data_IF_232471415063
#
_entry.id   IF_232471415063
#
_cell.length_a   1.000
_cell.length_b   1.000
_cell.length_c   1.000
_cell.angle_alpha   90.00
_cell.angle_beta   90.00
_cell.angle_gamma   90.00
#
_symmetry.space_group_name_H-M   'P 1'
#
loop_
_entity.id
_entity.type
_entity.pdbx_description
1 polymer ?
#
# COMPACT_ATOMS: atom_id res chain seq x y z
N UNK A 1 -53.78 -0.18 -54.48
CA UNK A 1 -52.97 1.16 -53.69
C UNK A 1 -52.12 0.99 -52.82
N UNK A 2 -51.14 0.26 -52.56
CA UNK A 2 -50.43 -0.53 -51.31
C UNK A 2 -49.90 0.99 -49.98
N UNK A 3 -50.62 0.72 -48.84
CA UNK A 3 -50.10 1.87 -48.14
C UNK A 3 -48.84 0.83 -46.86
N UNK A 4 -47.93 0.88 -47.66
CA UNK A 4 -47.25 0.39 -46.58
C UNK A 4 -46.50 0.94 -45.27
N UNK A 5 -46.96 0.41 -44.02
CA UNK A 5 -46.80 1.00 -42.58
C UNK A 5 -45.42 0.21 -42.77
N UNK A 6 -44.32 1.33 -42.38
CA UNK A 6 -42.79 1.57 -41.91
C UNK A 6 -43.54 1.14 -40.20
N UNK A 7 -42.96 0.39 -39.50
CA UNK A 7 -43.07 -0.51 -38.17
C UNK A 7 -41.26 -0.05 -37.76
N UNK A 8 -41.39 0.99 -36.95
CA UNK A 8 -40.05 1.60 -36.81
C UNK A 8 -40.02 0.70 -35.43
N UNK A 9 -39.34 -0.23 -35.21
CA UNK A 9 -39.08 -0.59 -33.87
C UNK A 9 -37.45 -0.25 -33.42
N UNK A 10 -38.09 1.00 -32.26
CA UNK A 10 -36.95 1.68 -31.53
C UNK A 10 -36.41 0.47 -30.55
N UNK A 11 -35.16 0.08 -31.31
CA UNK A 11 -34.30 -0.93 -30.53
C UNK A 11 -33.69 0.50 -28.74
N UNK A 12 -34.11 0.55 -28.03
CA UNK A 12 -33.50 0.81 -26.75
C UNK A 12 -32.52 0.24 -26.37
N UNK A 13 -31.12 0.33 -26.75
CA UNK A 13 -30.26 -0.09 -25.79
C UNK A 13 -29.89 0.55 -24.65
N UNK A 14 -30.30 -0.04 -23.98
CA UNK A 14 -29.74 -0.32 -22.21
C UNK A 14 -28.39 -0.64 -22.37
N UNK A 15 -27.67 0.63 -22.33
CA UNK A 15 -26.14 0.48 -21.61
C UNK A 15 -25.95 0.36 -19.95
N UNK A 16 -25.81 -0.74 -20.10
CA UNK A 16 -25.17 -0.89 -18.41
C UNK A 16 -24.35 -0.14 -17.84
N UNK A 17 -24.40 0.86 -17.36
CA UNK A 17 -22.98 1.19 -16.82
C UNK A 17 -22.31 -0.11 -16.07
N UNK A 18 -21.37 -0.14 -16.08
CA UNK A 18 -20.23 -1.06 -15.53
C UNK A 18 -20.13 -0.29 -14.32
N UNK A 19 -20.59 0.00 -13.49
CA UNK A 19 -19.62 0.56 -12.07
C UNK A 19 -18.23 -0.16 -11.96
N UNK A 20 -17.35 0.38 -12.23
CA UNK A 20 -16.04 0.08 -11.85
C UNK A 20 -15.99 0.17 -10.17
N UNK A 21 -16.16 -0.56 -9.50
CA UNK A 21 -16.10 -0.70 -8.40
C UNK A 21 -14.48 -0.39 -8.34
N UNK A 22 -14.39 0.31 -7.48
CA UNK A 22 -12.92 0.83 -7.42
C UNK A 22 -11.74 -0.55 -6.07
N UNK A 23 -10.68 0.14 -5.63
CA UNK A 23 -9.62 -0.97 -4.88
C UNK A 23 -10.70 -0.95 -3.85
N UNK A 24 -10.55 -2.38 -2.82
CA UNK A 24 -10.92 -2.42 -1.68
C UNK A 24 -9.93 -2.88 -1.35
N UNK A 25 -10.55 -2.89 0.25
CA UNK A 25 -9.46 -3.40 1.28
C UNK A 25 -10.30 -5.23 1.52
N UNK A 26 -9.39 -5.70 1.44
CA UNK A 26 -9.52 -6.88 2.33
C UNK A 26 -8.80 -7.64 3.02
N UNK A 27 -9.34 -8.38 4.34
CA UNK A 27 -8.54 -9.03 5.27
C UNK A 27 -7.65 -10.12 5.04
N UNK A 28 -6.73 -10.68 5.03
CA UNK A 28 -5.78 -11.75 4.99
C UNK A 28 -6.06 -12.59 6.58
N UNK A 29 -6.68 -13.86 6.16
CA UNK A 29 -7.24 -14.31 7.48
C UNK A 29 -7.01 -16.09 7.11
N UNK A 30 -5.85 -16.93 7.53
CA UNK A 30 -5.13 -16.24 8.42
C UNK A 30 -3.62 -15.30 7.86
N UNK A 31 -3.18 -14.36 8.64
CA UNK A 31 -2.23 -13.64 8.40
C UNK A 31 -0.78 -14.73 7.61
N UNK A 32 -0.23 -14.01 6.52
CA UNK A 32 0.51 -14.65 6.35
C UNK A 32 1.72 -14.07 6.49
N UNK A 33 2.80 -14.47 7.08
CA UNK A 33 4.15 -14.36 7.93
C UNK A 33 5.16 -14.81 7.07
N UNK A 34 6.47 -13.89 7.92
CA UNK A 34 7.70 -14.07 7.40
C UNK A 34 8.59 -13.68 8.74
N UNK A 35 10.14 -14.62 8.72
CA UNK A 35 10.71 -13.32 9.41
C UNK A 35 11.84 -12.79 8.43
N UNK A 36 12.14 -11.66 8.62
CA UNK A 36 12.87 -10.91 7.62
C UNK A 36 13.85 -10.05 8.72
N UNK A 37 14.53 -9.04 8.06
CA UNK A 37 15.62 -8.20 9.15
C UNK A 37 15.32 -6.43 8.41
N UNK A 38 15.41 -5.45 9.39
CA UNK A 38 15.22 -4.22 9.12
C UNK A 38 16.85 -3.98 8.01
N UNK A 39 16.20 -3.53 6.77
CA UNK A 39 17.90 -3.41 5.83
C UNK A 39 17.81 -1.71 5.55
N UNK A 40 16.52 -0.97 6.37
CA UNK A 40 16.92 0.86 5.82
C UNK A 40 15.47 1.11 7.22
N UNK A 41 16.07 2.18 8.29
CA UNK A 41 15.16 3.20 8.73
C UNK A 41 15.57 4.41 7.88
N UNK A 42 14.38 5.37 7.80
CA UNK A 42 14.30 6.73 6.94
C UNK A 42 13.24 7.42 7.36
N UNK A 43 13.19 8.71 6.90
CA UNK A 43 12.66 9.85 7.40
C UNK A 43 11.11 8.91 5.82
N UNK A 44 9.85 9.44 6.10
CA UNK A 44 9.07 9.21 4.69
C UNK A 44 9.21 9.91 3.78
N UNK A 45 10.09 11.12 3.87
CA UNK A 45 10.39 12.43 2.69
C UNK A 45 11.69 12.48 2.98
N UNK A 46 12.29 12.99 1.97
CA UNK A 46 13.87 13.50 2.09
C UNK A 46 13.66 14.67 0.59
N UNK A 47 15.07 15.14 0.32
CA UNK A 47 15.11 15.77 -0.68
C UNK A 47 16.44 15.64 -1.34
N UNK A 48 15.86 15.69 -2.94
CA UNK A 48 17.70 15.35 -3.46
C UNK A 48 18.26 17.11 -3.17
N UNK A 49 19.27 16.19 -3.04
CA UNK A 49 20.55 17.44 -3.33
C UNK A 49 21.44 16.71 -3.61
N UNK A 50 22.58 17.44 -5.27
CA UNK A 50 23.25 17.01 -5.77
C UNK A 50 23.16 15.62 -6.44
N UNK A 51 22.27 15.03 -6.73
CA UNK A 51 22.08 13.68 -7.00
C UNK A 51 22.09 12.55 -5.68
N UNK A 52 22.45 13.26 -4.71
CA UNK A 52 22.23 12.44 -3.31
C UNK A 52 20.68 12.89 -3.22
N UNK A 53 19.90 11.72 -2.31
CA UNK A 53 18.59 12.04 -1.59
C UNK A 53 19.25 11.84 -0.27
N UNK A 54 18.52 13.24 0.68
CA UNK A 54 18.52 13.41 2.16
C UNK A 54 17.88 13.41 2.65
N UNK A 55 17.29 12.68 3.56
CA UNK A 55 16.24 12.25 4.43
C UNK A 55 15.64 13.57 5.02
N UNK A 56 14.49 13.83 5.39
CA UNK A 56 14.10 15.13 6.55
C UNK A 56 14.54 14.15 7.76
N UNK A 57 13.72 14.99 8.79
CA UNK A 57 13.78 14.76 10.05
C UNK A 57 12.36 13.65 9.93
N UNK A 58 12.01 12.36 10.50
CA UNK A 58 10.64 11.74 10.79
C UNK A 58 9.83 11.95 11.60
N UNK A 59 10.32 13.00 12.43
CA UNK A 59 9.29 13.83 13.03
C UNK A 59 8.68 14.72 13.07
N UNK A 60 9.21 15.43 11.66
CA UNK A 60 7.98 16.41 10.57
C UNK A 60 7.56 15.87 9.74
N UNK A 61 7.97 14.93 8.61
CA UNK A 61 7.39 14.24 7.80
C UNK A 61 7.40 12.46 7.75
N UNK A 62 7.33 12.26 8.87
CA UNK A 62 6.81 10.83 9.10
C UNK A 62 8.05 9.74 8.82
N UNK A 63 7.59 8.11 9.24
CA UNK A 63 8.67 7.22 9.17
C UNK A 63 8.22 6.42 8.23
N UNK A 64 9.80 5.50 7.32
CA UNK A 64 9.45 5.30 6.21
C UNK A 64 10.67 3.92 6.92
N UNK A 65 10.15 2.51 6.73
CA UNK A 65 11.22 1.16 6.46
C UNK A 65 11.61 0.64 5.53
N UNK A 66 12.49 0.00 5.30
CA UNK A 66 12.62 -1.58 4.39
C UNK A 66 12.99 -2.31 4.91
N UNK A 67 12.25 -3.58 4.66
CA UNK A 67 12.80 -5.11 4.89
C UNK A 67 13.49 -5.36 4.23
N UNK A 68 14.74 -6.74 4.32
CA UNK A 68 15.64 -7.24 3.60
C UNK A 68 14.91 -8.55 2.59
N UNK A 69 13.51 -8.58 2.80
CA UNK A 69 12.55 -9.19 1.83
C UNK A 69 12.28 -8.28 0.49
N UNK A 70 12.44 -7.32 0.81
CA UNK A 70 11.85 -6.19 -0.38
C UNK A 70 10.50 -5.48 0.06
N UNK A 71 9.77 -5.98 1.07
CA UNK A 71 8.67 -4.84 1.49
C UNK A 71 9.37 -3.58 2.51
N UNK A 72 8.32 -2.38 1.81
CA UNK A 72 9.00 -1.64 2.17
C UNK A 72 7.52 -1.17 3.31
N UNK A 73 7.72 0.29 3.86
CA UNK A 73 6.32 0.50 5.13
C UNK A 73 6.74 2.15 5.20
N UNK A 74 5.59 2.70 5.01
CA UNK A 74 5.48 4.05 5.47
C UNK A 74 4.19 4.63 6.43
N UNK A 75 4.91 5.47 7.06
CA UNK A 75 3.81 6.35 7.91
C UNK A 75 3.92 7.92 7.59
N UNK A 76 3.01 8.63 7.72
CA UNK A 76 3.03 9.93 7.72
C UNK A 76 3.06 10.24 9.14
N UNK A 77 2.99 9.60 10.38
CA UNK A 77 3.56 10.33 11.66
C UNK A 77 4.73 9.64 11.67
N UNK A 78 5.65 10.42 12.83
CA UNK A 78 6.61 9.73 13.44
C UNK A 78 6.32 8.48 14.20
N UNK A 79 7.08 7.34 13.92
CA UNK A 79 6.94 5.84 14.72
C UNK A 79 8.11 5.36 15.54
N UNK A 80 8.12 5.80 17.05
CA UNK A 80 9.41 5.87 17.96
C UNK A 80 9.67 4.27 17.84
N UNK A 81 8.96 3.31 18.05
CA UNK A 81 9.13 2.17 17.86
C UNK A 81 9.92 1.58 16.63
N UNK A 82 9.60 2.44 15.33
CA UNK A 82 11.29 2.35 14.89
C UNK A 82 11.92 3.33 14.52
N UNK A 83 12.12 4.72 14.85
CA UNK A 83 12.93 5.77 14.49
C UNK A 83 13.56 5.37 16.00
N UNK A 84 13.48 5.07 17.23
CA UNK A 84 14.09 5.27 17.84
C UNK A 84 14.74 3.58 18.64
N UNK A 85 13.39 2.83 19.06
CA UNK A 85 13.97 1.53 19.55
C UNK A 85 14.50 0.75 18.65
N UNK A 86 13.77 0.75 17.12
CA UNK A 86 14.53 -0.49 16.13
C UNK A 86 16.30 0.02 15.73
N UNK A 87 16.96 -0.82 14.60
CA UNK A 87 17.81 -0.53 14.17
C UNK A 87 17.88 -0.98 12.95
N UNK A 88 18.71 -0.87 11.97
CA UNK A 88 19.15 -1.96 10.84
C UNK A 88 19.31 -2.79 11.43
N UNK A 89 18.92 -4.13 10.54
CA UNK A 89 19.48 -5.51 11.25
C UNK A 89 18.97 -6.54 12.53
N UNK A 90 18.06 -5.54 12.59
CA UNK A 90 17.01 -6.12 14.14
C UNK A 90 16.44 -7.31 12.84
N UNK A 91 15.79 -8.43 13.64
CA UNK A 91 14.81 -9.40 13.24
C UNK A 91 13.20 -9.26 13.33
N UNK A 92 12.92 -8.95 12.26
CA UNK A 92 11.11 -8.68 12.51
C UNK A 92 10.33 -9.85 11.92
N UNK A 93 9.23 -9.81 12.55
CA UNK A 93 8.36 -11.12 12.28
C UNK A 93 7.41 -10.06 11.65
N UNK A 94 6.95 -10.31 9.98
CA UNK A 94 6.34 -9.77 9.24
C UNK A 94 5.05 -10.34 8.64
N UNK A 95 3.84 -9.71 8.77
CA UNK A 95 2.70 -10.20 8.52
C UNK A 95 1.76 -9.37 7.43
N UNK A 96 1.55 -10.02 6.07
CA UNK A 96 0.22 -9.55 6.00
C UNK A 96 -0.25 -9.89 6.35
N UNK A 97 -1.32 -8.78 6.50
CA UNK A 97 -2.76 -8.34 7.49
C UNK A 97 -4.18 -8.08 6.61
N UNK A 98 -3.46 -7.22 5.24
CA UNK A 98 -4.15 -7.19 4.12
C UNK A 98 -3.88 -6.64 3.26
N UNK A 99 -4.91 -6.13 2.28
CA UNK A 99 -4.94 -5.82 0.75
C UNK A 99 -5.15 -5.46 0.33
N UNK A 100 -5.66 -4.24 -1.10
CA UNK A 100 -6.52 -4.06 -1.79
C UNK A 100 -6.62 -5.20 -3.10
N UNK A 101 -8.08 -5.78 -3.07
CA UNK A 101 -8.10 -6.32 -4.07
C UNK A 101 -9.06 -5.17 -5.25
N UNK A 102 -8.60 -5.75 -6.60
CA UNK A 102 -9.44 -4.70 -7.62
C UNK A 102 -8.55 -3.69 -8.20
N UNK A 103 -7.17 -3.80 -7.46
CA UNK A 103 -6.32 -2.53 -8.02
C UNK A 103 -6.01 -2.94 -9.60
N UNK A 104 -5.40 -1.84 -9.98
CA UNK A 104 -5.35 -2.22 -11.79
C UNK A 104 -4.20 -3.08 -11.69
N UNK A 105 -3.98 -3.77 -13.36
CA UNK A 105 -3.37 -4.45 -13.77
C UNK A 105 -1.58 -4.18 -13.52
N UNK A 106 -0.91 -4.31 -12.65
CA UNK A 106 0.64 -3.85 -12.41
C UNK A 106 0.85 -3.41 -11.49
N UNK A 107 -0.36 -2.60 -10.59
CA UNK A 107 0.14 -1.77 -9.30
C UNK A 107 -0.44 -2.87 -7.93
N UNK A 108 0.89 -3.03 -7.82
CA UNK A 108 0.83 -4.09 -6.56
C UNK A 108 1.32 -3.57 -5.46
N UNK A 109 0.84 -2.07 -5.13
CA UNK A 109 0.35 -1.33 -3.48
C UNK A 109 -0.90 -1.80 -2.41
N UNK A 110 -0.90 -1.68 -1.83
CA UNK A 110 -2.09 -1.45 -1.12
C UNK A 110 -2.19 -2.96 -0.60
N UNK A 111 -1.30 -3.14 0.49
CA UNK A 111 -0.66 -4.15 1.31
C UNK A 111 -0.42 -3.56 2.47
N UNK A 112 -0.96 -4.43 3.70
CA UNK A 112 -1.13 -3.36 5.34
C UNK A 112 -0.15 -4.95 5.56
N UNK A 113 1.06 -4.57 6.26
CA UNK A 113 2.14 -5.01 7.12
C UNK A 113 1.65 -4.96 8.76
N UNK A 114 2.07 -6.44 9.11
CA UNK A 114 1.72 -6.05 10.69
C UNK A 114 3.33 -6.83 10.93
N UNK A 115 4.14 -5.80 11.72
CA UNK A 115 5.42 -5.90 12.23
C UNK A 115 5.61 -6.04 13.59
N UNK A 116 6.29 -7.18 14.03
CA UNK A 116 6.57 -7.20 15.58
C UNK A 116 8.43 -7.51 15.25
N UNK A 117 9.04 -6.34 16.06
CA UNK A 117 10.72 -6.52 16.10
C UNK A 117 10.91 -7.39 17.19
N UNK A 118 11.75 -8.43 17.02
CA UNK A 118 11.92 -9.65 17.55
C UNK A 118 13.02 -9.25 18.89
N UNK A 119 13.73 -8.24 18.68
CA UNK A 119 14.44 -7.72 19.71
C UNK A 119 14.14 -7.17 20.69
N UNK A 120 13.20 -5.97 20.15
CA UNK A 120 12.42 -4.69 21.27
C UNK A 120 10.88 -5.44 22.00
N UNK A 121 10.65 -6.49 21.02
CA UNK A 121 9.22 -6.58 21.20
C UNK A 121 7.98 -5.57 20.77
N UNK A 122 8.54 -4.27 20.24
CA UNK A 122 7.43 -3.24 19.62
C UNK A 122 6.91 -3.91 18.70
N UNK A 123 5.91 -3.30 18.26
CA UNK A 123 4.82 -3.48 17.40
C UNK A 123 4.77 -2.26 16.56
N UNK A 124 3.91 -2.72 15.31
CA UNK A 124 3.40 -1.26 14.34
C UNK A 124 3.02 -1.98 12.58
N UNK A 125 2.09 -1.15 12.55
CA UNK A 125 0.95 -1.45 11.45
C UNK A 125 1.43 -0.69 10.25
N UNK A 126 2.19 -0.24 9.26
CA UNK A 126 2.21 -0.02 8.28
C UNK A 126 1.69 -0.56 6.80
N UNK A 127 0.83 0.40 5.77
CA UNK A 127 0.86 0.34 4.64
C UNK A 127 2.16 -0.02 3.65
N UNK A 128 2.38 -1.04 2.52
CA UNK A 128 3.67 -0.75 1.98
C UNK A 128 4.06 0.10 1.51
N UNK A 129 2.97 1.42 1.17
CA UNK A 129 3.12 2.40 0.19
C UNK A 129 2.41 3.44 0.69
N UNK A 130 2.80 4.72 0.14
CA UNK A 130 2.28 6.17 0.69
C UNK A 130 0.54 6.22 0.50
N UNK A 131 0.77 5.66 -0.82
CA UNK A 131 -0.92 5.83 -1.69
C UNK A 131 -1.35 4.63 -2.12
N UNK A 132 -2.28 4.02 -2.08
CA UNK A 132 -3.33 2.92 -2.61
C UNK A 132 -3.14 2.60 -3.55
N UNK A 133 -3.35 1.50 -4.21
CA UNK A 133 -3.26 1.27 -5.52
C UNK A 133 -4.43 2.02 -6.38
N UNK A 134 -4.48 2.26 -7.49
CA UNK A 134 -5.52 2.98 -7.95
C UNK A 134 -5.06 4.53 -8.25
N UNK A 135 -3.71 4.90 -7.86
CA UNK A 135 -4.02 6.38 -8.22
C UNK A 135 -2.29 6.85 -7.44
N UNK A 136 -1.91 8.03 -7.57
CA UNK A 136 -1.45 8.83 -6.56
C UNK A 136 -2.39 10.51 -6.14
#
# INVERSE_FOLDING_TARGET
MRSLRLILLALASCAAMQANAGPRETKVRPPVCSVTTIAEISARIGEEINGKFVPGDPKDVGTAIRYANGVGGVSYDYVPAISERSRVGDRVRLCLVSRYVGCPKGDERGKTYLAVNLRTHEKWSLPDAQHICGGA
#
